data_IF_637142695576
#
_entry.id   IF_637142695576
#
_cell.length_a   1.000
_cell.length_b   1.000
_cell.length_c   1.000
_cell.angle_alpha   90.00
_cell.angle_beta   90.00
_cell.angle_gamma   90.00
#
_symmetry.space_group_name_H-M   'P 1'
#
loop_
_entity.id
_entity.type
_entity.pdbx_description
1 polymer ?
#
# COMPACT_ATOMS: atom_id res chain seq x y z
N UNK A 1 -27.69 -9.70 -10.69
CA UNK A 1 -27.15 -9.59 -12.01
C UNK A 1 -25.59 -9.81 -11.68
N UNK A 2 -24.97 -10.91 -12.22
CA UNK A 2 -24.23 -11.66 -11.45
C UNK A 2 -23.10 -10.55 -11.69
N UNK A 3 -22.00 -10.24 -10.86
CA UNK A 3 -21.00 -9.54 -10.67
C UNK A 3 -19.72 -10.49 -12.00
N UNK A 4 -19.46 -9.60 -13.16
CA UNK A 4 -18.31 -10.19 -14.07
C UNK A 4 -17.39 -9.16 -13.95
N UNK A 5 -15.61 -10.10 -13.85
CA UNK A 5 -14.78 -9.30 -13.68
C UNK A 5 -13.80 -9.62 -15.07
N UNK A 6 -13.26 -8.67 -15.86
CA UNK A 6 -12.70 -8.47 -16.99
C UNK A 6 -11.70 -9.94 -17.26
N UNK A 7 -12.17 -10.56 -18.26
CA UNK A 7 -11.31 -11.63 -18.57
C UNK A 7 -9.76 -11.30 -18.44
N UNK A 8 -9.01 -9.96 -18.79
CA UNK A 8 -7.72 -9.41 -18.76
C UNK A 8 -7.14 -9.93 -16.83
N UNK A 9 -8.46 -8.95 -16.26
CA UNK A 9 -8.33 -9.39 -14.78
C UNK A 9 -8.00 -10.50 -14.44
N UNK A 10 -8.65 -11.70 -14.95
CA UNK A 10 -8.48 -13.28 -14.56
C UNK A 10 -6.85 -13.35 -14.79
N UNK A 11 -6.45 -13.06 -15.90
CA UNK A 11 -4.92 -12.89 -16.30
C UNK A 11 -4.34 -12.81 -15.44
N UNK A 12 -4.50 -11.63 -14.77
CA UNK A 12 -3.43 -10.66 -13.83
C UNK A 12 -3.60 -11.45 -12.76
N UNK A 13 -4.70 -11.94 -11.88
CA UNK A 13 -5.23 -12.09 -10.53
C UNK A 13 -4.16 -13.77 -10.95
N UNK A 14 -4.30 -14.39 -12.10
CA UNK A 14 -3.64 -15.96 -12.26
C UNK A 14 -2.23 -15.47 -12.26
N UNK A 15 -1.34 -14.34 -12.68
CA UNK A 15 -0.10 -14.40 -12.65
C UNK A 15 0.13 -13.47 -11.06
N UNK A 16 -0.48 -13.08 -10.55
CA UNK A 16 -0.43 -12.84 -9.46
C UNK A 16 -0.20 -13.87 -7.95
N UNK A 17 -0.66 -14.99 -8.55
CA UNK A 17 -0.85 -16.34 -8.05
C UNK A 17 -2.24 -16.74 -6.97
N UNK A 18 -3.05 -16.15 -8.03
CA UNK A 18 -5.26 -16.01 -7.42
C UNK A 18 -5.66 -16.91 -8.45
N UNK A 19 -6.54 -17.37 -7.83
CA UNK A 19 -7.50 -17.91 -8.77
C UNK A 19 -8.94 -17.36 -8.46
N UNK A 20 -9.52 -17.18 -9.88
CA UNK A 20 -10.97 -16.26 -9.64
C UNK A 20 -11.72 -17.39 -10.20
N UNK A 21 -12.83 -17.63 -9.35
CA UNK A 21 -13.88 -18.65 -9.03
C UNK A 21 -15.48 -17.60 -9.16
N UNK A 22 -16.09 -17.95 -10.43
CA UNK A 22 -17.51 -17.20 -10.46
C UNK A 22 -18.52 -18.22 -9.99
N UNK A 23 -19.26 -17.68 -8.72
CA UNK A 23 -20.27 -18.37 -8.04
C UNK A 23 -22.03 -17.60 -8.38
N UNK A 24 -23.06 -18.40 -8.36
CA UNK A 24 -24.00 -18.06 -8.96
C UNK A 24 -24.16 -16.81 -8.57
N UNK A 25 -24.04 -15.94 -7.37
CA UNK A 25 -24.26 -14.24 -6.85
C UNK A 25 -23.00 -13.62 -6.21
N UNK A 26 -21.60 -14.18 -6.75
CA UNK A 26 -20.79 -13.67 -6.19
C UNK A 26 -19.69 -14.05 -6.99
N UNK A 27 -18.49 -13.36 -7.08
CA UNK A 27 -16.74 -13.72 -6.68
C UNK A 27 -16.01 -14.53 -6.39
N UNK A 28 -15.26 -15.22 -6.33
CA UNK A 28 -14.71 -15.38 -5.36
C UNK A 28 -12.55 -15.72 -5.77
N UNK A 29 -12.23 -14.86 -5.01
CA UNK A 29 -10.79 -14.75 -5.41
C UNK A 29 -9.73 -15.20 -4.38
N UNK A 30 -9.11 -16.57 -4.79
CA UNK A 30 -8.43 -16.40 -3.32
C UNK A 30 -7.29 -16.82 -3.85
N UNK A 31 -5.89 -16.64 -3.11
CA UNK A 31 -4.48 -17.06 -3.20
C UNK A 31 -4.23 -18.78 -3.23
N UNK A 32 -3.40 -19.19 -4.02
CA UNK A 32 -2.47 -20.84 -3.61
C UNK A 32 -2.62 -21.11 -2.01
N UNK A 33 -3.76 -22.07 -1.67
CA UNK A 33 -3.90 -22.46 -0.73
C UNK A 33 -4.86 -22.09 0.26
N UNK A 34 -5.60 -20.57 -0.02
CA UNK A 34 -6.75 -20.34 0.42
C UNK A 34 -6.45 -19.43 1.48
N UNK A 35 -5.44 -18.80 1.78
CA UNK A 35 -5.31 -18.35 3.28
C UNK A 35 -5.56 -16.86 2.75
N UNK A 36 -5.72 -16.52 1.91
CA UNK A 36 -6.18 -15.19 1.94
C UNK A 36 -7.50 -15.45 0.16
N UNK A 37 -8.53 -14.79 0.96
CA UNK A 37 -9.66 -14.62 -0.10
C UNK A 37 -10.25 -13.59 -0.14
N UNK A 38 -10.76 -13.20 -1.35
CA UNK A 38 -11.56 -11.94 -1.25
C UNK A 38 -12.99 -12.31 -2.11
N UNK A 39 -14.34 -12.12 -1.18
CA UNK A 39 -15.27 -12.52 -1.82
C UNK A 39 -16.43 -10.96 -2.80
N UNK A 40 -16.91 -10.73 -3.55
CA UNK A 40 -17.19 -9.74 -4.68
C UNK A 40 -18.76 -10.22 -4.50
N UNK A 41 -19.69 -9.42 -4.35
CA UNK A 41 -20.80 -9.72 -4.03
C UNK A 41 -21.80 -8.26 -4.37
N UNK A 42 -22.98 -8.09 -4.88
CA UNK A 42 -23.90 -6.96 -5.07
C UNK A 42 -25.27 -6.57 -4.09
N UNK A 43 -24.60 -5.88 -3.14
CA UNK A 43 -26.08 -5.86 -2.22
C UNK A 43 -26.27 -4.35 -2.78
N UNK A 44 -27.94 -4.59 -3.18
CA UNK A 44 -28.67 -3.34 -3.48
C UNK A 44 -28.08 -2.88 -4.67
N UNK A 45 -27.59 -1.57 -4.84
CA UNK A 45 -26.79 -0.56 -5.74
C UNK A 45 -25.52 -1.15 -5.75
N UNK A 46 -24.80 -1.14 -4.19
CA UNK A 46 -23.33 -1.20 -4.05
C UNK A 46 -22.63 -2.78 -4.43
N UNK A 47 -21.83 -2.55 -4.64
CA UNK A 47 -20.65 -3.57 -4.90
C UNK A 47 -19.54 -3.85 -3.94
N UNK A 48 -20.06 -4.94 -3.34
CA UNK A 48 -19.18 -5.09 -2.04
C UNK A 48 -18.06 -6.35 -1.78
N UNK A 49 -17.05 -5.86 -1.58
CA UNK A 49 -15.75 -6.67 -1.67
C UNK A 49 -15.70 -7.03 0.49
N UNK A 50 -15.59 -8.16 -0.08
CA UNK A 50 -15.49 -8.28 1.97
C UNK A 50 -14.14 -9.44 1.48
N UNK A 51 -13.11 -9.36 2.17
CA UNK A 51 -11.63 -10.81 2.62
C UNK A 51 -11.79 -10.93 3.88
N UNK A 52 -10.96 -12.17 3.97
CA UNK A 52 -10.88 -13.14 4.63
C UNK A 52 -9.36 -13.15 4.53
N UNK A 53 -8.43 -13.53 5.52
CA UNK A 53 -6.92 -13.39 5.37
C UNK A 53 -6.97 -14.80 6.83
N UNK A 54 -7.02 -15.82 6.48
CA UNK A 54 -6.59 -16.98 7.36
C UNK A 54 -7.49 -17.38 9.08
N UNK A 55 -8.33 -16.74 8.26
CA UNK A 55 -10.36 -16.42 9.09
C UNK A 55 -11.12 -17.52 8.31
N UNK A 56 -11.75 -17.75 9.20
CA UNK A 56 -12.80 -17.91 8.65
C UNK A 56 -14.26 -16.96 7.92
N UNK A 57 -14.34 -16.17 8.43
CA UNK A 57 -15.14 -15.22 8.53
C UNK A 57 -14.53 -13.85 7.52
N UNK A 58 -15.49 -13.36 6.84
CA UNK A 58 -15.20 -12.49 5.78
C UNK A 58 -15.14 -10.88 6.53
N UNK A 59 -14.45 -10.04 6.26
CA UNK A 59 -15.11 -8.65 6.71
C UNK A 59 -14.91 -7.76 5.91
N UNK A 60 -15.87 -6.56 5.51
CA UNK A 60 -16.41 -5.69 4.65
C UNK A 60 -14.54 -4.58 4.30
N UNK A 61 -13.80 -5.04 2.93
CA UNK A 61 -13.05 -4.27 2.88
C UNK A 61 -13.38 -2.70 2.13
N UNK A 62 -14.09 -3.05 0.91
CA UNK A 62 -14.56 -2.00 0.13
C UNK A 62 -16.30 -2.04 -0.45
N UNK A 63 -16.42 -0.84 -0.60
CA UNK A 63 -17.43 -0.58 -1.57
C UNK A 63 -17.66 0.28 -2.58
N UNK A 64 -18.13 -0.42 -3.40
CA UNK A 64 -17.71 0.81 -4.45
C UNK A 64 -19.61 0.71 -5.57
N UNK A 65 -19.97 2.03 -6.22
CA UNK A 65 -20.99 2.16 -7.19
C UNK A 65 -20.75 1.48 -8.14
N UNK A 66 -19.69 0.96 -8.59
CA UNK A 66 -19.37 0.00 -10.01
C UNK A 66 -18.60 -1.04 -9.86
N UNK A 67 -19.03 -2.01 -10.82
CA UNK A 67 -18.06 -3.58 -11.11
C UNK A 67 -16.59 -2.65 -11.41
N UNK A 68 -16.56 -2.06 -12.19
CA UNK A 68 -15.57 -1.12 -12.87
C UNK A 68 -14.22 -0.72 -11.75
N UNK A 69 -15.13 0.63 -10.84
CA UNK A 69 -14.45 0.63 -9.44
C UNK A 69 -14.05 -0.83 -8.56
N UNK A 70 -15.07 -1.70 -8.31
CA UNK A 70 -14.49 -2.67 -7.64
C UNK A 70 -13.73 -3.58 -8.07
N UNK A 71 -13.19 -3.93 -9.84
CA UNK A 71 -11.81 -4.70 -10.12
C UNK A 71 -10.88 -3.66 -10.20
N UNK A 72 -10.86 -2.72 -10.31
CA UNK A 72 -9.78 -1.03 -9.92
C UNK A 72 -9.05 -1.63 -8.77
N UNK A 73 -10.22 -1.86 -7.20
CA UNK A 73 -9.68 -2.36 -6.36
C UNK A 73 -9.08 -3.04 -6.19
N UNK A 74 -9.34 -4.63 -6.33
CA UNK A 74 -9.02 -6.03 -6.62
C UNK A 74 -7.31 -5.51 -7.63
N UNK A 75 -7.56 -4.95 -8.56
CA UNK A 75 -6.40 -4.99 -9.54
C UNK A 75 -5.29 -3.84 -8.58
N UNK A 76 -5.59 -3.16 -7.80
CA UNK A 76 -4.45 -2.36 -6.55
C UNK A 76 -4.16 -2.99 -5.71
N UNK A 77 -5.35 -4.34 -5.01
CA UNK A 77 -5.17 -5.24 -3.76
C UNK A 77 -3.98 -6.01 -4.38
N UNK A 78 -4.06 -6.94 -5.77
CA UNK A 78 -3.37 -8.04 -6.26
C UNK A 78 -1.93 -7.21 -7.04
N UNK A 79 -1.80 -5.87 -7.05
CA UNK A 79 -0.79 -5.59 -7.56
C UNK A 79 0.62 -5.82 -6.84
N UNK A 80 0.93 -5.96 -5.59
CA UNK A 80 1.95 -5.91 -5.25
C UNK A 80 2.39 -7.55 -5.49
N UNK A 81 1.50 -8.75 -5.09
CA UNK A 81 2.05 -9.74 -5.61
C UNK A 81 1.79 -10.06 -7.00
N UNK A 82 1.31 -9.57 -8.25
CA UNK A 82 1.42 -9.34 -9.04
C UNK A 82 3.29 -8.68 -9.87
N UNK A 83 3.58 -7.92 -8.93
CA UNK A 83 4.59 -7.30 -9.21
C UNK A 83 6.07 -8.39 -8.86
N UNK A 84 5.41 -8.97 -7.70
CA UNK A 84 6.28 -10.07 -7.13
C UNK A 84 7.02 -10.78 -7.75
N UNK A 85 5.52 -11.80 -8.33
CA UNK A 85 5.37 -13.00 -9.50
C UNK A 85 6.28 -12.57 -10.63
N UNK A 86 6.47 -11.08 -11.41
CA UNK A 86 7.15 -10.29 -12.51
C UNK A 86 8.93 -10.43 -11.71
N UNK A 87 9.43 -10.38 -10.98
CA UNK A 87 10.61 -10.33 -9.84
C UNK A 87 10.65 -8.96 -9.90
N UNK A 88 9.52 -8.10 -10.26
CA UNK A 88 9.89 -6.76 -9.99
C UNK A 88 10.25 -6.46 -8.55
N UNK A 89 10.87 -4.70 -8.71
CA UNK A 89 10.93 -4.27 -6.77
C UNK A 89 9.68 -3.94 -7.00
N UNK A 90 9.36 -4.06 -5.30
CA UNK A 90 8.62 -3.22 -4.93
C UNK A 90 8.67 -1.41 -4.75
N UNK A 91 7.33 -0.95 -5.37
CA UNK A 91 7.62 0.38 -5.35
C UNK A 91 6.80 0.81 -4.22
N UNK A 92 7.70 1.43 -3.10
CA UNK A 92 7.44 1.69 -2.07
C UNK A 92 6.53 3.23 -2.46
N UNK A 93 5.09 3.50 -2.04
CA UNK A 93 4.58 4.37 -2.26
C UNK A 93 5.51 5.81 -1.01
N UNK A 94 6.16 6.68 -1.38
CA UNK A 94 6.01 8.04 -0.61
C UNK A 94 4.69 8.52 0.12
N UNK A 95 4.97 9.29 1.00
CA UNK A 95 3.67 9.66 1.45
C UNK A 95 2.89 11.12 0.29
N UNK A 96 2.03 10.32 -0.22
CA UNK A 96 1.00 11.71 -1.18
C UNK A 96 -0.05 12.16 0.00
N UNK A 97 0.61 13.55 0.34
CA UNK A 97 -0.12 13.93 1.22
C UNK A 97 -1.45 15.09 1.08
N UNK A 98 -1.79 14.74 -0.73
CA UNK A 98 -3.11 15.36 -1.70
C UNK A 98 -2.99 14.13 -2.32
N UNK A 99 -4.12 13.66 -2.03
CA UNK A 99 -5.29 12.91 -3.09
C UNK A 99 -5.52 14.22 -4.62
N UNK A 100 -5.97 12.95 -5.87
CA UNK A 100 -6.49 13.52 -6.59
C UNK A 100 -7.30 14.68 -6.89
N UNK A 101 -6.93 15.96 -7.44
CA UNK A 101 -7.39 17.55 -7.24
C UNK A 101 -9.36 17.05 -7.34
N UNK A 102 -9.79 16.29 -8.03
CA UNK A 102 -11.25 16.02 -8.14
C UNK A 102 -11.68 14.91 -7.60
N UNK A 103 -10.76 14.41 -6.62
CA UNK A 103 -11.29 13.62 -5.37
C UNK A 103 -11.45 14.12 -3.88
N UNK A 104 -12.56 14.47 -3.83
CA UNK A 104 -13.23 14.50 -2.16
C UNK A 104 -12.66 13.37 -1.39
N UNK A 105 -12.14 13.14 -0.32
CA UNK A 105 -11.84 12.04 0.47
C UNK A 105 -12.23 12.69 1.84
N UNK A 106 -13.14 12.26 2.03
CA UNK A 106 -13.62 12.56 3.81
C UNK A 106 -12.97 10.98 4.79
N UNK A 107 -12.78 11.44 5.67
CA UNK A 107 -12.20 10.49 7.02
C UNK A 107 -13.35 10.63 8.13
N UNK A 108 -13.67 8.93 8.26
CA UNK A 108 -14.73 8.42 9.55
C UNK A 108 -13.73 7.43 10.16
N UNK A 109 -13.81 6.91 11.33
CA UNK A 109 -13.37 6.14 12.09
C UNK A 109 -12.96 4.94 11.75
N UNK A 110 -13.75 4.63 10.47
CA UNK A 110 -13.68 2.87 10.19
C UNK A 110 -13.37 2.81 9.04
N UNK A 111 -13.61 4.26 7.78
CA UNK A 111 -14.04 4.31 7.17
C UNK A 111 -12.99 5.48 6.26
N UNK A 112 -13.16 5.37 5.03
CA UNK A 112 -12.73 6.52 3.87
C UNK A 112 -13.16 6.28 3.02
N UNK A 113 -13.98 7.58 2.49
CA UNK A 113 -14.99 7.89 1.53
C UNK A 113 -14.17 8.92 0.06
N UNK A 114 -14.29 8.42 -0.81
CA UNK A 114 -13.88 9.17 -2.16
C UNK A 114 -15.02 9.43 -2.97
N UNK A 115 -15.03 10.49 -3.29
CA UNK A 115 -16.40 10.96 -3.88
C UNK A 115 -15.82 12.18 -5.09
N UNK A 116 -15.98 12.22 -6.91
CA UNK A 116 -15.44 12.45 -7.45
C UNK A 116 -16.61 13.43 -8.09
N UNK A 117 -16.05 14.77 -7.85
CA UNK A 117 -16.58 16.43 -8.09
C UNK A 117 -17.41 16.22 -9.18
N UNK A 118 -17.21 15.39 -10.40
CA UNK A 118 -18.07 15.65 -11.73
C UNK A 118 -18.91 14.29 -11.73
N UNK A 119 -18.51 13.61 -11.05
CA UNK A 119 -19.30 12.20 -10.89
C UNK A 119 -20.34 11.74 -9.58
N UNK A 120 -21.74 12.65 -8.97
CA UNK A 120 -22.25 12.52 -7.89
C UNK A 120 -22.43 11.01 -7.25
N UNK A 121 -23.29 9.95 -8.55
CA UNK A 121 -23.05 8.91 -7.93
C UNK A 121 -21.99 7.36 -8.03
N UNK A 122 -20.41 8.10 -8.14
CA UNK A 122 -19.67 7.61 -8.42
C UNK A 122 -19.26 7.65 -6.83
N UNK A 123 -18.85 6.68 -6.11
CA UNK A 123 -18.27 6.63 -4.97
C UNK A 123 -17.74 5.55 -4.16
N UNK A 124 -16.40 5.60 -4.03
CA UNK A 124 -15.74 4.30 -2.93
C UNK A 124 -15.65 4.53 -1.52
N UNK A 125 -16.03 3.52 -0.88
CA UNK A 125 -15.41 3.30 0.40
C UNK A 125 -14.58 2.39 0.85
N UNK A 126 -13.51 2.57 1.83
CA UNK A 126 -12.32 1.84 2.00
C UNK A 126 -12.73 1.44 3.47
N UNK A 127 -13.06 0.56 3.56
CA UNK A 127 -13.06 0.17 5.35
C UNK A 127 -11.71 -0.57 5.97
N UNK A 128 -11.73 -0.20 7.34
CA UNK A 128 -10.75 -1.10 8.39
C UNK A 128 -9.44 0.68 8.22
N UNK A 129 -9.11 0.88 9.77
CA UNK A 129 -8.09 1.95 9.34
C UNK A 129 -6.56 1.51 9.21
N UNK A 130 -6.26 2.53 8.86
CA UNK A 130 -4.97 2.58 8.35
C UNK A 130 -4.07 1.40 7.25
N UNK A 131 -5.45 0.30 6.79
CA UNK A 131 -5.43 -0.70 5.66
C UNK A 131 -4.94 0.59 4.10
N UNK A 132 -5.50 1.39 3.94
CA UNK A 132 -5.29 2.45 2.56
C UNK A 132 -5.43 3.62 2.97
N UNK A 133 -4.06 3.76 2.29
CA UNK A 133 -4.39 5.63 2.22
C UNK A 133 -5.36 6.07 0.77
N UNK A 134 -6.11 7.05 1.19
CA UNK A 134 -7.08 7.35 0.41
C UNK A 134 -6.68 8.30 -0.63
N UNK A 135 -5.42 9.25 -0.43
CA UNK A 135 -4.72 10.10 -1.18
C UNK A 135 -4.13 9.15 -2.64
N UNK A 136 -3.43 7.52 -2.17
CA UNK A 136 -3.29 6.45 -2.94
C UNK A 136 -4.05 6.24 -3.77
N UNK A 137 -5.32 5.72 -2.96
CA UNK A 137 -6.68 5.22 -3.42
C UNK A 137 -7.41 6.30 -5.12
N UNK A 138 -7.06 7.65 -4.41
CA UNK A 138 -7.36 8.52 -5.09
C UNK A 138 -6.85 8.45 -6.85
N UNK A 139 -5.72 7.83 -6.78
CA UNK A 139 -4.80 8.20 -8.05
C UNK A 139 -5.28 6.88 -8.80
N UNK A 140 -5.24 5.73 -8.34
CA UNK A 140 -5.33 4.64 -8.76
C UNK A 140 -6.89 4.17 -9.38
N UNK A 141 -7.35 4.86 -8.76
CA UNK A 141 -9.00 4.92 -9.04
C UNK A 141 -9.60 5.92 -10.23
N UNK A 142 -8.32 6.82 -10.72
CA UNK A 142 -8.29 7.23 -11.84
C UNK A 142 -8.13 7.10 -13.22
N UNK A 143 -7.46 5.97 -13.05
CA UNK A 143 -6.37 5.13 -14.30
C UNK A 143 -7.68 4.40 -14.85
N UNK A 144 -8.00 4.59 -15.98
CA UNK A 144 -8.33 2.68 -16.85
C UNK A 144 -7.88 1.27 -16.13
N UNK A 145 -7.99 0.58 -16.27
CA UNK A 145 -7.90 -0.92 -15.57
C UNK A 145 -6.66 -0.94 -16.32
N UNK A 146 -6.29 -0.35 -17.66
CA UNK A 146 -5.31 -0.98 -18.72
C UNK A 146 -4.36 -0.19 -18.14
N UNK A 147 -4.10 1.02 -17.66
CA UNK A 147 -2.83 1.83 -17.40
C UNK A 147 -2.95 1.23 -15.62
N UNK A 148 -3.79 1.10 -15.38
CA UNK A 148 -3.29 0.42 -13.98
C UNK A 148 -2.81 -0.54 -13.82
N UNK A 149 -3.12 -1.32 -14.61
CA UNK A 149 -2.03 -2.84 -14.80
C UNK A 149 -0.96 -2.67 -15.41
N UNK A 150 -0.55 -2.06 -16.31
CA UNK A 150 0.47 -1.65 -17.19
C UNK A 150 1.37 -1.05 -15.85
N UNK A 151 1.08 -0.23 -15.18
CA UNK A 151 1.52 0.44 -14.22
C UNK A 151 2.20 -0.52 -13.28
N UNK A 152 1.66 -1.57 -13.00
CA UNK A 152 2.14 -2.44 -11.94
C UNK A 152 3.23 -3.71 -12.56
N UNK A 153 2.70 -3.15 -14.07
CA UNK A 153 3.76 -4.44 -14.95
C UNK A 153 5.51 -3.79 -15.60
N UNK A 154 5.04 -1.92 -15.57
CA UNK A 154 5.74 -1.56 -15.30
C UNK A 154 7.46 -1.62 -14.26
N UNK A 155 9.02 -1.22 -14.78
CA UNK A 155 9.73 -1.38 -13.77
C UNK A 155 9.67 0.04 -12.82
N UNK A 156 9.61 1.03 -13.56
CA UNK A 156 9.37 2.36 -12.43
C UNK A 156 7.44 2.81 -11.71
N UNK A 157 6.87 1.91 -12.56
CA UNK A 157 5.61 2.15 -12.03
C UNK A 157 4.76 3.18 -12.79
N UNK A 158 4.89 3.77 -13.95
CA UNK A 158 4.13 4.66 -13.94
C UNK A 158 3.21 4.12 -14.76
N UNK A 159 1.98 4.75 -15.02
CA UNK A 159 1.66 5.88 -14.00
C UNK A 159 1.34 6.19 -12.64
N UNK A 160 0.68 5.49 -12.15
CA UNK A 160 0.18 5.04 -11.05
C UNK A 160 1.14 5.52 -9.42
N UNK A 161 2.26 5.45 -10.30
CA UNK A 161 3.12 6.13 -8.73
C UNK A 161 3.96 7.29 -9.45
N UNK A 162 3.32 8.18 -10.24
CA UNK A 162 4.08 9.29 -11.06
C UNK A 162 4.32 10.76 -10.05
N UNK A 163 3.14 10.23 -8.71
CA UNK A 163 3.07 11.18 -7.92
C UNK A 163 4.28 11.31 -6.96
N UNK A 164 4.81 10.32 -6.80
CA UNK A 164 6.52 9.61 -5.86
C UNK A 164 7.67 10.61 -6.96
N UNK A 165 7.35 10.74 -8.07
CA UNK A 165 8.26 11.59 -8.93
C UNK A 165 7.91 12.98 -8.77
N UNK A 166 6.75 13.24 -8.15
CA UNK A 166 6.58 15.05 -8.27
C UNK A 166 7.59 15.47 -6.64
N UNK A 167 8.60 16.06 -7.42
CA UNK A 167 9.37 17.41 -6.36
C UNK A 167 8.80 17.53 -5.21
N UNK A 168 9.31 16.67 -4.07
CA UNK A 168 9.54 16.71 -2.64
C UNK A 168 10.99 16.25 -2.42
N UNK A 169 12.02 15.93 -2.82
CA UNK A 169 13.30 15.87 -3.20
C UNK A 169 13.97 16.57 -2.86
N UNK A 170 14.01 17.75 -1.74
CA UNK A 170 15.34 18.90 -1.72
C UNK A 170 16.49 17.75 -1.30
N UNK A 171 16.80 16.52 -1.37
CA UNK A 171 17.41 15.92 -0.84
C UNK A 171 18.03 14.89 -2.12
N UNK A 172 19.29 15.37 -2.71
CA UNK A 172 20.17 14.96 -3.37
C UNK A 172 20.58 13.18 -3.76
N UNK A 173 20.32 12.64 -4.74
CA UNK A 173 20.01 11.16 -4.88
C UNK A 173 21.06 10.14 -4.35
N UNK A 174 21.99 11.14 -3.52
CA UNK A 174 23.60 10.87 -3.11
C UNK A 174 23.38 11.23 -1.26
N UNK A 175 22.89 12.03 -1.34
CA UNK A 175 22.20 11.99 -0.10
C UNK A 175 21.07 11.24 0.71
N UNK A 176 19.97 10.93 -0.12
CA UNK A 176 18.86 9.51 -0.31
C UNK A 176 19.85 8.56 0.30
N UNK A 177 21.02 7.87 -0.67
CA UNK A 177 21.24 7.18 -0.43
C UNK A 177 22.29 6.86 0.58
N UNK A 178 23.32 7.97 1.53
CA UNK A 178 23.77 8.30 2.33
C UNK A 178 23.30 7.85 3.88
N UNK A 179 21.74 8.88 3.92
CA UNK A 179 20.74 8.89 5.49
C UNK A 179 20.56 6.96 4.76
N UNK A 180 20.43 6.97 3.65
CA UNK A 180 19.65 4.86 3.63
C UNK A 180 21.01 3.90 4.07
N UNK A 181 21.48 4.14 4.32
CA UNK A 181 23.07 3.25 4.47
C UNK A 181 22.86 3.24 6.10
N UNK A 182 23.14 4.93 6.67
CA UNK A 182 22.70 5.12 8.35
C UNK A 182 21.56 3.86 9.05
N UNK A 183 20.60 4.21 8.39
CA UNK A 183 19.55 3.07 8.68
C UNK A 183 19.75 1.76 8.09
N UNK A 184 20.10 1.23 7.46
CA UNK A 184 20.27 -0.25 7.35
C UNK A 184 21.49 -0.63 7.94
N UNK A 185 22.77 -0.09 7.94
CA UNK A 185 23.29 -0.13 9.36
C UNK A 185 22.74 -0.08 11.14
N UNK A 186 22.10 0.31 10.99
CA UNK A 186 21.15 0.64 12.27
C UNK A 186 20.16 -0.88 12.83
N UNK A 187 19.61 -0.92 11.44
CA UNK A 187 18.74 -2.30 11.63
C UNK A 187 19.93 -3.48 11.73
N UNK A 188 20.90 -3.74 10.68
CA UNK A 188 21.97 -5.04 11.14
C UNK A 188 22.54 -4.57 12.63
N UNK A 189 22.66 -3.57 13.22
CA UNK A 189 23.37 -3.32 14.54
C UNK A 189 21.73 -4.25 15.49
N UNK A 190 20.55 -3.80 15.53
CA UNK A 190 19.54 -4.51 16.08
C UNK A 190 19.52 -6.13 15.73
N UNK A 191 19.36 -6.29 14.66
CA UNK A 191 19.77 -7.86 14.59
C UNK A 191 20.92 -8.59 14.91
N UNK A 192 21.67 -7.98 14.70
CA UNK A 192 22.89 -8.57 15.85
C UNK A 192 22.64 -8.52 17.28
N UNK A 193 22.54 -7.45 17.91
CA UNK A 193 21.93 -7.43 19.11
C UNK A 193 20.88 -8.69 19.57
N UNK A 194 20.00 -8.82 18.52
CA UNK A 194 18.81 -9.92 18.83
C UNK A 194 19.49 -11.49 18.11
N UNK A 195 20.79 -11.47 17.85
CA UNK A 195 21.33 -12.40 17.58
C UNK A 195 20.69 -13.11 15.86
N UNK A 196 19.59 -11.75 15.58
CA UNK A 196 19.37 -12.87 14.23
C UNK A 196 20.71 -11.98 12.99
N UNK A 197 20.26 -12.69 11.63
CA UNK A 197 20.63 -11.66 10.91
C UNK A 197 19.85 -10.88 9.98
N UNK A 198 19.72 -9.99 8.87
CA UNK A 198 18.87 -9.61 8.52
C UNK A 198 19.23 -10.15 6.95
N UNK A 199 18.18 -10.89 6.63
CA UNK A 199 18.50 -11.12 4.80
C UNK A 199 17.32 -10.68 4.08
N UNK A 200 16.11 -10.13 4.82
CA UNK A 200 15.33 -9.22 4.17
C UNK A 200 15.80 -8.15 3.59
N UNK A 201 15.33 -7.52 2.69
CA UNK A 201 15.35 -6.09 1.77
C UNK A 201 14.87 -5.11 2.51
N UNK A 202 15.53 -3.77 2.97
CA UNK A 202 15.39 -3.13 3.65
C UNK A 202 14.88 -2.01 2.51
N UNK A 203 13.45 -1.23 2.29
CA UNK A 203 13.10 0.00 1.54
C UNK A 203 13.92 1.29 2.50
N UNK A 204 13.97 2.12 1.35
CA UNK A 204 14.27 3.80 1.59
C UNK A 204 13.40 4.58 1.16
N UNK A 205 12.84 5.63 2.15
CA UNK A 205 11.72 6.48 1.36
C UNK A 205 11.97 7.46 2.17
N UNK A 206 12.63 8.45 0.70
CA UNK A 206 12.75 10.14 1.39
C UNK A 206 11.12 10.87 2.12
N UNK A 207 11.82 11.54 2.89
CA UNK A 207 10.84 12.78 3.58
C UNK A 207 11.60 14.02 3.95
N UNK A 208 10.76 15.15 3.60
CA UNK A 208 11.03 16.13 4.36
C UNK A 208 11.92 16.41 5.70
N UNK A 209 13.61 16.47 5.51
CA UNK A 209 14.38 16.65 6.67
C UNK A 209 15.12 15.49 6.77
N UNK A 210 14.69 14.04 5.96
CA UNK A 210 15.35 13.14 6.44
C UNK A 210 15.07 11.50 5.17
N UNK A 211 15.28 10.45 5.66
CA UNK A 211 14.78 9.18 5.40
C UNK A 211 14.17 8.19 5.74
N UNK A 212 13.00 7.15 5.67
CA UNK A 212 12.81 6.30 7.03
C UNK A 212 13.18 4.95 6.18
N UNK A 213 14.29 4.45 6.37
CA UNK A 213 14.57 2.52 6.10
C UNK A 213 13.65 2.14 6.94
N UNK A 214 12.84 0.95 5.93
CA UNK A 214 11.61 0.28 6.63
C UNK A 214 12.05 -1.45 6.12
N UNK A 215 11.47 -2.25 6.93
CA UNK A 215 11.70 -3.53 7.19
C UNK A 215 10.61 -4.14 6.97
N UNK A 216 9.84 -4.16 5.71
CA UNK A 216 8.36 -4.72 5.39
C UNK A 216 8.16 -6.42 5.46
N UNK A 217 8.24 -6.49 6.48
CA UNK A 217 8.16 -7.87 7.42
C UNK A 217 7.58 -7.66 8.54
N UNK A 218 7.01 -9.13 8.77
CA UNK A 218 6.29 -9.52 10.51
C UNK A 218 7.21 -9.17 11.16
N UNK A 219 6.95 -8.51 12.42
CA UNK A 219 7.75 -8.26 13.63
C UNK A 219 9.33 -7.18 12.93
N UNK A 220 9.28 -6.90 11.70
CA UNK A 220 10.23 -5.37 11.55
C UNK A 220 9.48 -4.22 12.31
N UNK A 221 10.41 -2.78 11.10
CA UNK A 221 9.78 -1.86 11.77
C UNK A 221 10.30 -0.86 10.98
N UNK A 222 10.69 0.61 11.39
CA UNK A 222 11.21 1.71 10.61
C UNK A 222 11.88 2.38 11.93
N UNK A 223 13.36 3.03 10.74
CA UNK A 223 14.52 3.93 11.23
C UNK A 223 13.81 4.89 10.66
N UNK A 224 13.45 5.87 11.00
CA UNK A 224 13.55 7.67 10.71
C UNK A 224 15.20 8.49 10.93
N UNK A 225 16.04 8.67 9.88
CA UNK A 225 17.51 9.66 9.87
C UNK A 225 17.00 10.60 9.17
N UNK A 226 17.25 11.27 10.31
CA UNK A 226 17.29 12.98 9.93
C UNK A 226 18.70 13.61 9.18
N UNK A 227 18.69 14.51 8.46
CA UNK A 227 19.75 15.43 8.15
C UNK A 227 20.86 15.52 8.83
N UNK A 228 20.57 15.87 10.19
CA UNK A 228 21.14 16.38 11.05
C UNK A 228 21.91 14.92 12.01
N UNK A 229 21.54 13.17 11.35
CA UNK A 229 21.60 12.61 12.00
C UNK A 229 21.64 11.79 13.18
N UNK A 230 20.46 12.78 13.37
CA UNK A 230 19.35 11.67 14.70
C UNK A 230 18.34 10.89 13.87
N UNK A 231 18.25 10.13 14.97
CA UNK A 231 17.31 8.72 14.53
C UNK A 231 16.33 8.24 15.32
N UNK A 232 15.14 7.46 14.91
CA UNK A 232 14.00 7.29 15.70
C UNK A 232 13.82 5.96 15.46
N UNK A 233 13.95 4.54 15.98
CA UNK A 233 13.00 3.51 15.53
C UNK A 233 11.67 3.39 15.89
N UNK A 234 10.99 2.59 15.54
CA UNK A 234 9.42 1.88 15.69
C UNK A 234 9.33 0.71 15.21
N UNK A 235 9.06 0.16 16.15
CA UNK A 235 8.19 -1.17 15.54
C UNK A 235 7.47 -1.59 14.51
N UNK A 236 6.86 -2.49 14.03
CA UNK A 236 5.89 -2.96 13.32
C UNK A 236 4.54 -2.34 13.81
N UNK A 237 4.18 -2.20 15.15
CA UNK A 237 2.81 -2.33 15.32
C UNK A 237 2.48 -0.59 15.75
N UNK A 238 3.55 0.31 15.05
CA UNK A 238 3.04 1.87 15.00
C UNK A 238 2.79 1.93 13.48
N UNK A 239 1.68 2.43 12.61
CA UNK A 239 1.44 3.20 11.77
C UNK A 239 3.18 4.34 10.84
N UNK A 240 3.10 4.25 9.79
CA UNK A 240 4.33 5.15 9.51
C UNK A 240 4.04 6.39 10.42
N UNK A 241 2.43 6.32 9.76
CA UNK A 241 2.14 8.43 9.96
C UNK A 241 2.31 8.63 11.57
N UNK A 242 2.32 8.05 12.36
CA UNK A 242 1.83 8.00 13.96
C UNK A 242 3.74 7.94 13.99
N UNK A 243 4.69 7.46 13.72
CA UNK A 243 5.77 7.60 13.45
C UNK A 243 6.58 8.68 13.18
N UNK A 244 6.07 9.22 11.81
CA UNK A 244 6.41 10.42 11.52
C UNK A 244 6.51 11.36 11.99
N UNK A 245 5.08 11.52 12.68
CA UNK A 245 4.87 12.49 13.73
C UNK A 245 5.14 12.68 14.86
N UNK A 246 5.74 11.69 15.34
CA UNK A 246 6.44 11.56 16.84
C UNK A 246 7.78 12.31 16.25
N UNK A 247 8.32 11.69 15.16
CA UNK A 247 9.72 12.09 14.78
C UNK A 247 9.87 13.88 14.56
N UNK A 248 8.34 14.26 13.56
CA UNK A 248 8.80 15.71 13.57
C UNK A 248 8.54 16.53 15.01
N UNK A 249 8.10 15.70 15.79
CA UNK A 249 7.82 16.51 17.31
C UNK A 249 9.01 16.20 17.80
N UNK A 250 9.85 15.70 17.50
CA UNK A 250 11.25 15.96 18.12
C UNK A 250 11.36 14.42 19.08
N UNK A 251 11.15 13.11 18.72
CA UNK A 251 10.90 11.94 18.94
C UNK A 251 12.11 11.46 18.86
N UNK A 252 13.39 10.98 19.44
CA UNK A 252 14.64 10.46 19.07
C UNK A 252 14.97 9.13 19.87
N UNK A 253 15.05 8.39 19.17
CA UNK A 253 15.71 6.70 19.58
C UNK A 253 17.28 6.94 20.02
N UNK A 254 18.06 6.94 21.43
CA UNK A 254 19.29 7.38 21.05
C UNK A 254 19.96 6.18 20.63
N UNK A 255 20.94 6.71 20.25
CA UNK A 255 22.09 5.38 19.40
C UNK A 255 22.38 4.56 19.95
N UNK A 256 22.90 4.55 21.27
CA UNK A 256 23.01 3.28 21.79
C UNK A 256 22.23 2.21 22.10
N UNK A 257 20.89 2.58 21.86
CA UNK A 257 19.91 1.55 22.05
C UNK A 257 20.05 0.55 21.00
N UNK A 258 20.40 0.94 19.74
CA UNK A 258 20.69 0.45 18.51
C UNK A 258 21.47 -1.09 19.16
N UNK A 259 22.80 -0.63 19.59
CA UNK A 259 24.01 -1.02 20.37
C UNK A 259 23.85 -2.61 21.08
#
# INVERSE_FOLDING_TARGET
MNIRLTDEFEVFARTAGYTVEYLEDAVEIYNLGGEIRSLVHRVGAEVVIESAERARDYSVEAKTSTEIDAERYLTYELGGPFREALGLRVIVTGFVSVGAPEVLITYAPRVTTLEWTGEPDRKVQLFGPGKHSGEIFSFAMKLSLAELRASFAAEDGLPLYAFLHRDDASASTSQVEALGEIGRGLFHSLAAKAGQTLDDPLNVIPFDGGVAVIRAVRGGGKIFVAEDGSVMYRGSSYTFERALEEFRAGERTPLESFR
#
